data_IF_844815680353
#
_entry.id   IF_844815680353
#
_cell.length_a   1.000
_cell.length_b   1.000
_cell.length_c   1.000
_cell.angle_alpha   90.00
_cell.angle_beta   90.00
_cell.angle_gamma   90.00
#
_symmetry.space_group_name_H-M   'P 1'
#
loop_
_entity.id
_entity.type
_entity.pdbx_description
1 polymer ?
#
# COMPACT_ATOMS: atom_id res chain seq x y z
N UNK A 1 -14.34 45.81 -21.69
CA UNK A 1 -15.77 45.38 -22.36
C UNK A 1 -15.86 44.45 -21.53
N UNK A 2 -17.42 44.26 -20.81
CA UNK A 2 -18.23 43.60 -20.29
C UNK A 2 -18.68 42.69 -21.62
N UNK A 3 -18.40 41.17 -21.64
CA UNK A 3 -19.52 40.46 -22.47
C UNK A 3 -19.91 39.57 -21.55
N UNK A 4 -21.57 39.70 -21.18
CA UNK A 4 -22.49 39.15 -20.93
C UNK A 4 -22.99 38.29 -21.98
N UNK A 5 -22.78 36.96 -21.54
CA UNK A 5 -23.56 35.64 -22.66
C UNK A 5 -25.07 35.50 -21.76
N UNK A 6 -26.00 35.49 -22.46
CA UNK A 6 -27.52 35.40 -21.84
C UNK A 6 -28.05 33.66 -21.26
N UNK A 7 -28.60 33.47 -20.58
CA UNK A 7 -28.61 31.93 -20.44
C UNK A 7 -30.62 32.14 -21.14
N UNK A 8 -30.58 31.04 -21.98
CA UNK A 8 -31.78 30.67 -22.63
C UNK A 8 -32.56 29.57 -22.00
N UNK A 9 -33.68 30.12 -21.15
CA UNK A 9 -34.77 28.98 -20.56
C UNK A 9 -35.67 28.54 -21.65
N UNK A 10 -35.60 27.38 -21.68
CA UNK A 10 -37.01 26.69 -22.63
C UNK A 10 -37.84 26.32 -22.10
N UNK A 11 -39.32 27.11 -22.01
CA UNK A 11 -40.72 27.08 -21.36
C UNK A 11 -41.31 25.55 -22.40
N UNK A 12 -41.88 24.86 -21.89
CA UNK A 12 -42.36 24.08 -22.78
C UNK A 12 -43.78 24.24 -22.50
N UNK A 13 -45.39 24.85 -23.23
CA UNK A 13 -46.22 24.66 -23.23
C UNK A 13 -46.73 23.87 -24.01
N UNK A 14 -48.29 23.50 -23.99
CA UNK A 14 -49.35 22.83 -24.86
C UNK A 14 -49.89 21.69 -24.30
N UNK A 15 -50.78 20.86 -23.86
CA UNK A 15 -52.19 21.57 -24.52
C UNK A 15 -53.48 21.12 -23.33
N UNK A 16 -54.34 22.12 -23.42
CA UNK A 16 -55.66 22.14 -23.06
C UNK A 16 -56.63 20.67 -23.52
N UNK A 17 -57.57 20.42 -23.16
CA UNK A 17 -58.67 20.21 -23.81
C UNK A 17 -59.49 19.76 -22.37
N UNK A 18 -60.44 20.18 -22.99
CA UNK A 18 -61.80 20.32 -22.23
C UNK A 18 -62.79 19.49 -22.51
N UNK A 19 -63.84 19.97 -21.05
CA UNK A 19 -65.12 19.18 -20.55
C UNK A 19 -64.74 18.00 -20.27
N UNK A 20 -65.34 18.03 -19.13
CA UNK A 20 -65.70 16.88 -18.21
C UNK A 20 -66.99 16.75 -17.30
N UNK A 21 -68.34 16.64 -17.20
CA UNK A 21 -69.19 17.17 -16.22
C UNK A 21 -69.45 16.16 -14.72
N UNK A 22 -69.47 17.37 -13.94
CA UNK A 22 -69.41 16.98 -13.14
C UNK A 22 -70.90 15.88 -12.66
N UNK A 23 -70.74 14.85 -12.12
CA UNK A 23 -71.54 13.60 -11.97
C UNK A 23 -71.45 13.35 -10.52
N UNK A 24 -72.50 14.46 -9.44
CA UNK A 24 -72.91 13.44 -8.19
C UNK A 24 -72.50 12.34 -7.79
N UNK A 25 -71.85 11.69 -7.00
CA UNK A 25 -71.89 10.72 -6.40
C UNK A 25 -72.76 10.36 -6.05
N UNK A 26 -74.14 9.43 -5.85
CA UNK A 26 -74.87 8.51 -5.30
C UNK A 26 -74.00 7.35 -4.34
N UNK A 27 -73.91 7.85 -3.39
CA UNK A 27 -73.58 6.93 -2.55
C UNK A 27 -74.46 6.62 -1.41
N UNK A 28 -74.73 5.07 -2.05
CA UNK A 28 -75.51 4.18 -1.75
C UNK A 28 -74.47 3.56 -0.04
N UNK A 29 -75.55 3.52 1.06
CA UNK A 29 -74.68 2.75 2.40
C UNK A 29 -74.48 1.29 1.89
N UNK A 30 -73.19 0.94 2.10
CA UNK A 30 -72.70 -0.46 2.48
C UNK A 30 -72.71 -0.56 3.63
N UNK A 31 -73.29 -1.73 4.02
CA UNK A 31 -73.58 -2.45 5.10
C UNK A 31 -71.69 -2.70 6.01
N UNK A 32 -71.96 -2.60 7.23
CA UNK A 32 -71.09 -2.50 7.90
C UNK A 32 -70.22 -4.12 8.07
N UNK A 33 -69.32 -4.20 7.71
CA UNK A 33 -68.59 -5.06 7.69
C UNK A 33 -67.88 -5.88 8.99
N UNK A 34 -68.00 -7.22 9.68
CA UNK A 34 -67.86 -7.19 11.15
C UNK A 34 -65.73 -7.21 11.19
N UNK A 35 -65.54 -6.71 12.33
CA UNK A 35 -64.43 -6.26 12.52
C UNK A 35 -63.68 -7.45 12.49
N UNK A 36 -62.51 -7.84 11.32
CA UNK A 36 -61.38 -8.36 11.94
C UNK A 36 -60.74 -8.38 12.93
N UNK A 37 -60.48 -9.60 13.82
CA UNK A 37 -59.42 -9.69 15.07
C UNK A 37 -58.02 -9.56 14.78
N UNK A 38 -57.73 -8.18 15.61
CA UNK A 38 -56.23 -7.94 15.82
C UNK A 38 -55.27 -8.67 15.64
N UNK A 39 -54.32 -9.15 14.62
CA UNK A 39 -53.25 -9.69 14.85
C UNK A 39 -52.54 -9.03 15.95
N UNK A 40 -51.48 -9.82 16.87
CA UNK A 40 -50.85 -9.89 17.59
C UNK A 40 -49.56 -8.83 17.40
N UNK A 41 -49.24 -7.72 17.95
CA UNK A 41 -48.29 -6.90 17.40
C UNK A 41 -47.03 -7.99 17.46
N UNK A 42 -46.46 -7.47 16.02
CA UNK A 42 -44.73 -8.33 15.97
C UNK A 42 -43.41 -7.58 16.66
N UNK A 43 -42.71 -8.14 17.63
CA UNK A 43 -41.74 -7.11 18.26
C UNK A 43 -40.93 -6.17 17.41
N UNK A 44 -40.82 -5.38 18.04
CA UNK A 44 -40.17 -4.26 17.07
C UNK A 44 -38.12 -4.87 16.87
N UNK A 45 -38.06 -5.35 15.47
CA UNK A 45 -36.60 -5.62 15.54
C UNK A 45 -35.59 -3.90 15.82
N UNK A 46 -34.78 -4.29 16.74
CA UNK A 46 -33.70 -3.35 17.05
C UNK A 46 -33.26 -2.39 15.94
N UNK A 47 -33.05 -1.13 15.72
CA UNK A 47 -32.45 -0.92 14.41
C UNK A 47 -31.04 -1.23 14.62
N UNK A 48 -30.62 -1.69 13.51
CA UNK A 48 -29.36 -1.69 13.06
C UNK A 48 -28.70 0.04 12.98
N UNK A 49 -27.40 -0.10 13.60
CA UNK A 49 -27.15 1.33 13.74
C UNK A 49 -26.44 1.72 11.90
N UNK A 50 -26.66 2.58 11.26
CA UNK A 50 -25.80 3.05 10.20
C UNK A 50 -24.80 3.11 10.26
N UNK A 51 -24.30 2.33 8.85
CA UNK A 51 -23.05 2.21 8.94
C UNK A 51 -22.61 3.87 8.34
N UNK A 52 -21.34 4.37 8.49
CA UNK A 52 -20.88 5.56 7.85
C UNK A 52 -20.71 5.14 6.55
N UNK A 53 -20.96 5.45 5.98
CA UNK A 53 -20.47 4.97 4.00
C UNK A 53 -19.34 5.60 3.95
N UNK A 54 -18.14 3.97 3.47
CA UNK A 54 -16.74 4.48 3.71
C UNK A 54 -16.79 4.63 1.88
N UNK A 55 -16.17 5.71 1.78
CA UNK A 55 -15.84 6.46 0.58
C UNK A 55 -14.41 5.05 0.06
N UNK A 56 -14.43 5.54 -1.27
CA UNK A 56 -13.84 4.02 -2.14
C UNK A 56 -12.01 4.50 -1.64
N UNK A 57 -12.03 5.82 -1.44
CA UNK A 57 -10.12 6.10 -1.16
C UNK A 57 -10.05 5.34 -0.26
N UNK A 58 -11.23 4.98 1.43
CA UNK A 58 -10.87 4.07 2.49
C UNK A 58 -10.73 3.29 2.18
N UNK A 59 -11.78 2.31 1.51
CA UNK A 59 -12.10 0.85 0.81
C UNK A 59 -10.46 0.64 0.15
N UNK A 60 -10.26 1.08 -0.58
CA UNK A 60 -8.63 0.70 -0.94
C UNK A 60 -7.31 0.58 -0.35
N UNK A 61 -7.55 2.01 0.71
CA UNK A 61 -6.36 1.50 1.72
C UNK A 61 -6.62 0.51 2.51
N UNK A 62 -7.78 0.61 3.21
CA UNK A 62 -8.49 -1.25 3.93
C UNK A 62 -8.16 -2.42 3.25
N UNK A 63 -8.07 -2.27 1.83
CA UNK A 63 -7.44 -3.27 0.82
C UNK A 63 -6.23 -3.71 0.87
N UNK A 64 -5.15 -2.53 0.95
CA UNK A 64 -4.36 -2.61 1.46
C UNK A 64 -3.66 -3.58 2.27
N UNK A 65 -4.86 -3.47 3.80
CA UNK A 65 -4.24 -3.96 4.73
C UNK A 65 -3.76 -2.57 6.03
N UNK A 66 -4.04 -1.57 5.60
CA UNK A 66 -3.67 -0.58 6.39
C UNK A 66 -4.31 -0.32 8.08
N UNK A 67 -3.83 0.53 8.32
CA UNK A 67 -4.29 0.79 10.10
C UNK A 67 -5.26 1.48 9.83
N UNK A 68 -6.17 1.94 10.85
CA UNK A 68 -6.98 2.92 10.88
C UNK A 68 -6.22 4.23 11.25
N UNK A 69 -5.12 4.66 11.94
CA UNK A 69 -3.88 5.11 12.13
C UNK A 69 -3.15 5.80 10.33
N UNK A 70 -2.99 4.65 10.09
CA UNK A 70 -2.23 5.41 8.73
C UNK A 70 -3.32 5.96 7.78
N UNK A 71 -4.85 5.30 7.84
CA UNK A 71 -5.45 5.68 6.56
C UNK A 71 -6.14 6.72 6.78
N UNK A 72 -6.04 7.18 8.33
CA UNK A 72 -6.25 8.88 8.52
C UNK A 72 -5.68 9.61 8.49
N UNK A 73 -4.62 8.90 8.80
CA UNK A 73 -3.27 9.99 8.27
C UNK A 73 -3.05 10.28 6.69
N UNK A 74 -3.20 9.36 5.81
CA UNK A 74 -3.11 9.45 4.45
C UNK A 74 -4.20 10.26 4.03
N UNK A 75 -5.45 9.98 4.70
CA UNK A 75 -6.92 10.77 3.98
C UNK A 75 -6.69 12.19 4.30
N UNK A 76 -6.22 12.30 5.13
CA UNK A 76 -6.01 13.80 5.72
C UNK A 76 -5.26 14.91 5.03
N UNK A 77 -4.03 13.90 4.89
CA UNK A 77 -2.45 14.56 4.45
C UNK A 77 -2.42 14.50 2.96
N UNK A 78 -2.79 13.37 2.30
CA UNK A 78 -1.83 12.86 1.13
C UNK A 78 -2.75 11.88 0.29
N UNK A 79 -4.07 12.78 0.31
CA UNK A 79 -5.57 12.21 -0.38
C UNK A 79 -5.06 12.00 -1.92
N UNK A 80 -4.14 13.31 -2.74
CA UNK A 80 -4.29 13.30 -3.42
C UNK A 80 -3.45 11.80 -4.13
N UNK A 81 -2.00 11.81 -3.29
CA UNK A 81 -1.31 10.00 -3.57
C UNK A 81 -1.88 9.40 -3.77
N UNK A 82 -3.33 9.24 -2.94
CA UNK A 82 -3.74 7.88 -2.36
C UNK A 82 -4.85 7.55 -3.50
N UNK A 83 -5.28 8.79 -4.18
CA UNK A 83 -6.36 8.58 -5.33
C UNK A 83 -5.62 8.19 -6.78
N UNK A 84 -4.21 8.53 -7.03
CA UNK A 84 -2.79 8.31 -7.87
C UNK A 84 -3.01 7.14 -7.87
N UNK A 85 -2.75 6.23 -6.43
CA UNK A 85 -2.66 4.86 -6.31
C UNK A 85 -3.63 4.24 -6.80
N UNK A 86 -4.96 4.14 -6.24
CA UNK A 86 -5.69 3.69 -6.67
C UNK A 86 -6.64 3.42 -7.82
N UNK A 87 -5.85 4.28 -8.71
CA UNK A 87 -6.10 4.31 -10.39
C UNK A 87 -4.67 3.42 -10.95
N UNK A 88 -4.15 3.28 -10.09
CA UNK A 88 -3.10 2.38 -10.95
C UNK A 88 -3.42 0.95 -11.66
N UNK A 89 -3.41 0.19 -12.66
CA UNK A 89 -3.73 -0.59 -12.81
C UNK A 89 -3.46 -2.09 -12.03
N UNK A 90 -2.07 -2.00 -11.60
CA UNK A 90 -1.22 -2.87 -10.91
C UNK A 90 -0.47 -2.32 -9.68
N UNK A 91 0.09 -2.73 -8.73
CA UNK A 91 1.23 -2.29 -7.93
C UNK A 91 1.80 -3.30 -7.18
N UNK A 92 3.26 -2.94 -7.29
CA UNK A 92 4.37 -3.88 -6.87
C UNK A 92 4.32 -4.51 -5.64
N UNK A 93 4.21 -5.82 -5.66
CA UNK A 93 3.27 -6.66 -5.07
C UNK A 93 2.26 -6.55 -4.19
N UNK A 94 0.92 -5.87 -4.71
CA UNK A 94 -0.11 -6.16 -5.18
C UNK A 94 -1.39 -7.00 -4.95
N UNK A 95 -0.38 -7.62 -5.52
CA UNK A 95 -1.19 -9.51 -5.21
C UNK A 95 -0.83 -9.80 -4.04
N UNK A 96 0.16 -9.70 -3.01
CA UNK A 96 -0.29 -10.31 -1.80
C UNK A 96 -1.22 -9.53 -0.85
N UNK A 97 -1.71 -8.00 -0.86
CA UNK A 97 -2.39 -7.62 -0.34
C UNK A 97 -4.27 -7.57 -0.77
N UNK A 98 -4.96 -7.58 0.55
CA UNK A 98 -4.60 -8.14 2.10
C UNK A 98 -3.35 -9.50 2.25
N UNK A 99 -2.65 -9.98 2.77
CA UNK A 99 -2.24 -10.53 3.18
C UNK A 99 -2.81 -11.73 3.84
N UNK A 100 -3.24 -13.13 2.80
CA UNK A 100 -3.58 -14.06 3.20
C UNK A 100 -3.08 -15.09 4.27
N UNK A 101 -3.62 -15.45 5.38
CA UNK A 101 -3.36 -16.29 6.42
C UNK A 101 -2.45 -17.33 6.07
N UNK A 102 -2.91 -17.97 4.95
CA UNK A 102 -1.36 -18.96 4.56
C UNK A 102 -0.08 -18.46 4.30
N UNK A 103 0.18 -17.29 3.69
CA UNK A 103 1.76 -16.73 3.73
C UNK A 103 1.94 -16.97 5.25
N UNK A 104 1.77 -16.52 5.79
CA UNK A 104 2.75 -17.00 7.49
C UNK A 104 2.78 -18.48 7.89
N UNK A 105 4.42 -19.57 7.58
CA UNK A 105 4.32 -20.14 8.20
C UNK A 105 4.80 -20.34 9.30
N UNK A 106 4.17 -21.66 9.88
CA UNK A 106 4.97 -22.55 10.76
C UNK A 106 6.46 -22.43 11.19
N UNK A 107 6.91 -22.51 12.46
CA UNK A 107 8.53 -22.24 12.28
C UNK A 107 8.80 -23.31 12.18
N UNK A 108 8.42 -24.58 12.42
CA UNK A 108 8.39 -26.29 12.30
C UNK A 108 8.72 -26.24 9.99
N UNK A 109 8.23 -25.23 9.81
CA UNK A 109 8.71 -25.53 8.15
C UNK A 109 9.63 -24.81 7.90
N UNK A 110 10.19 -24.37 8.32
CA UNK A 110 11.05 -23.23 7.62
C UNK A 110 12.83 -23.66 8.33
N UNK A 111 13.35 -23.47 7.80
CA UNK A 111 15.03 -23.67 8.18
C UNK A 111 15.63 -22.28 8.67
N UNK A 112 15.76 -22.12 10.06
CA UNK A 112 16.39 -20.18 10.00
C UNK A 112 17.49 -20.53 9.57
N UNK A 113 17.73 -18.81 9.48
CA UNK A 113 19.14 -18.75 8.86
C UNK A 113 19.66 -18.82 10.25
N UNK A 114 21.20 -18.44 9.88
CA UNK A 114 22.33 -18.97 11.15
C UNK A 114 22.22 -17.45 12.14
N UNK A 115 22.12 -17.92 13.62
CA UNK A 115 21.51 -16.44 14.12
C UNK A 115 19.62 -16.68 14.88
N UNK A 116 19.43 -16.92 13.62
CA UNK A 116 17.98 -17.06 14.04
C UNK A 116 16.71 -17.59 14.88
N UNK A 117 16.06 -17.30 15.95
CA UNK A 117 15.15 -18.64 16.13
C UNK A 117 13.62 -18.37 15.70
N UNK A 118 13.25 -19.72 14.95
CA UNK A 118 12.40 -18.91 14.76
C UNK A 118 10.36 -19.58 15.65
N UNK A 119 9.79 -18.75 15.55
CA UNK A 119 8.57 -18.70 15.76
C UNK A 119 7.28 -19.06 15.90
N UNK A 120 6.20 -19.74 15.81
CA UNK A 120 4.96 -19.68 15.57
C UNK A 120 4.22 -18.16 15.49
N UNK A 121 3.89 -17.40 14.63
CA UNK A 121 2.81 -15.99 14.35
C UNK A 121 2.35 -16.16 15.52
N UNK A 122 2.02 -15.55 16.53
CA UNK A 122 1.29 -14.93 17.18
C UNK A 122 0.32 -13.50 16.48
N UNK A 123 -1.20 -13.33 16.68
CA UNK A 123 -1.94 -12.36 16.16
C UNK A 123 -1.75 -11.33 16.65
N UNK A 124 -0.80 -10.77 17.26
CA UNK A 124 0.05 -9.58 17.34
C UNK A 124 0.97 -9.25 16.60
N UNK A 125 1.99 -10.57 16.08
CA UNK A 125 2.92 -10.44 15.35
C UNK A 125 2.48 -10.25 13.93
N UNK A 126 1.68 -10.79 13.43
CA UNK A 126 1.05 -11.16 12.56
C UNK A 126 0.40 -9.22 11.55
N UNK A 127 -0.35 -8.80 12.95
CA UNK A 127 -0.67 -7.84 12.49
C UNK A 127 0.45 -6.42 12.07
N UNK A 128 1.71 -6.23 13.47
CA UNK A 128 2.53 -5.87 13.11
C UNK A 128 3.26 -5.74 11.86
N UNK A 129 3.18 -7.19 11.40
CA UNK A 129 4.11 -7.87 9.79
C UNK A 129 3.02 -6.93 8.84
N UNK A 130 1.19 -7.15 8.96
CA UNK A 130 0.68 -6.74 7.96
C UNK A 130 0.51 -5.03 7.69
N UNK A 131 0.95 -4.24 8.94
CA UNK A 131 1.24 -2.94 8.69
C UNK A 131 2.33 -3.07 8.20
N UNK A 132 3.54 -3.22 8.11
CA UNK A 132 4.98 -2.74 7.81
C UNK A 132 4.99 -3.34 6.41
N UNK A 133 3.66 -4.09 6.22
CA UNK A 133 4.23 -4.79 4.64
C UNK A 133 2.86 -3.79 3.78
N UNK A 134 1.48 -3.53 4.40
CA UNK A 134 1.21 -2.62 3.88
C UNK A 134 1.91 -0.83 3.63
N UNK A 135 2.41 -0.39 4.74
CA UNK A 135 3.76 0.51 4.55
C UNK A 135 3.91 0.41 3.11
N UNK A 136 5.04 -0.57 3.20
CA UNK A 136 5.99 -1.08 2.27
C UNK A 136 5.27 -0.59 1.13
N UNK A 137 3.99 -1.72 0.79
CA UNK A 137 3.36 -1.71 -0.71
C UNK A 137 3.05 -0.25 -1.00
N UNK A 138 2.72 0.86 -0.17
CA UNK A 138 2.12 1.79 -0.61
C UNK A 138 3.33 2.53 -1.07
N UNK A 139 4.46 2.82 -0.14
CA UNK A 139 5.63 3.31 -0.35
C UNK A 139 6.20 3.16 -1.73
N UNK A 140 6.84 2.45 -1.86
CA UNK A 140 7.35 1.59 -3.32
C UNK A 140 6.70 1.59 -4.59
N UNK A 141 5.27 2.15 -4.37
CA UNK A 141 3.81 2.32 -5.55
C UNK A 141 3.93 3.69 -5.16
N UNK A 142 4.11 5.02 -4.75
CA UNK A 142 4.38 5.98 -4.45
C UNK A 142 4.58 6.62 -5.80
N UNK A 143 4.15 8.17 -5.62
CA UNK A 143 4.36 8.70 -7.51
C UNK A 143 5.80 9.10 -6.67
N UNK A 144 6.08 9.36 -5.72
CA UNK A 144 7.16 9.81 -5.37
C UNK A 144 8.63 8.99 -5.16
N UNK A 145 8.35 7.58 -5.21
CA UNK A 145 8.91 6.71 -5.19
C UNK A 145 9.77 6.67 -6.87
N UNK A 146 8.30 6.63 -7.22
CA UNK A 146 8.87 6.24 -8.65
C UNK A 146 9.72 7.45 -9.61
N UNK A 147 9.45 8.75 -9.16
CA UNK A 147 10.10 10.17 -9.04
C UNK A 147 11.95 9.74 -8.85
N UNK A 148 11.92 9.33 -7.79
CA UNK A 148 13.67 9.04 -7.08
C UNK A 148 13.87 7.59 -7.75
N UNK A 149 12.99 7.03 -7.57
CA UNK A 149 13.73 5.83 -8.26
C UNK A 149 14.34 6.15 -10.09
N UNK A 150 13.17 6.90 -10.45
CA UNK A 150 13.74 7.26 -11.95
C UNK A 150 14.53 8.34 -11.84
N UNK A 151 14.60 9.14 -11.20
CA UNK A 151 16.50 9.88 -10.80
C UNK A 151 17.19 9.25 -10.96
N UNK A 152 17.34 8.43 -9.39
CA UNK A 152 18.53 7.48 -9.33
C UNK A 152 18.98 6.45 -9.94
N UNK A 153 17.86 5.51 -11.12
CA UNK A 153 18.08 4.63 -11.76
C UNK A 153 19.10 4.07 -11.88
N UNK A 154 19.92 5.27 -12.23
CA UNK A 154 21.46 5.48 -13.21
C UNK A 154 22.70 5.71 -11.59
N UNK A 155 22.28 5.50 -10.56
CA UNK A 155 23.05 5.28 -9.14
C UNK A 155 22.89 4.39 -8.88
N UNK A 156 22.74 3.14 -9.29
CA UNK A 156 22.66 1.69 -9.00
C UNK A 156 24.51 1.49 -9.28
N UNK A 157 25.03 1.44 -8.32
CA UNK A 157 26.24 0.95 -7.82
C UNK A 157 26.72 -0.47 -9.34
N UNK A 158 27.73 0.78 -10.00
CA UNK A 158 28.26 -0.15 -11.03
C UNK A 158 27.76 -1.55 -12.04
N UNK A 159 27.55 -1.58 -13.49
CA UNK A 159 27.29 -2.83 -14.13
C UNK A 159 28.50 -3.63 -14.37
N UNK A 160 28.37 -4.13 -13.18
CA UNK A 160 29.34 -5.79 -13.33
C UNK A 160 28.15 -7.02 -13.45
N UNK A 161 26.94 -6.80 -14.71
CA UNK A 161 26.13 -7.94 -15.19
C UNK A 161 26.55 -9.31 -14.97
N UNK A 162 25.99 -10.14 -14.62
CA UNK A 162 25.70 -11.45 -15.22
C UNK A 162 24.80 -11.25 -16.43
N UNK A 163 25.38 -11.89 -17.19
CA UNK A 163 24.13 -12.16 -18.52
C UNK A 163 22.65 -12.64 -18.22
N UNK A 164 22.54 -12.96 -16.87
CA UNK A 164 21.20 -14.11 -16.74
C UNK A 164 20.49 -12.72 -16.02
N UNK A 165 20.22 -11.14 -15.44
CA UNK A 165 19.59 -10.60 -14.65
C UNK A 165 19.72 -9.37 -15.20
N UNK A 166 18.69 -8.66 -15.91
CA UNK A 166 18.46 -7.33 -16.37
C UNK A 166 18.35 -6.63 -15.39
N UNK A 167 19.16 -5.61 -14.91
CA UNK A 167 19.03 -4.31 -14.16
C UNK A 167 17.84 -3.47 -14.35
N UNK A 168 16.93 -2.90 -13.73
CA UNK A 168 15.32 -2.08 -14.38
C UNK A 168 16.24 -0.67 -14.43
N UNK A 169 15.91 -0.11 -15.36
CA UNK A 169 16.71 1.38 -15.94
C UNK A 169 15.87 2.18 -15.08
N UNK A 170 14.47 2.05 -14.76
CA UNK A 170 13.43 3.42 -14.67
C UNK A 170 12.51 2.00 -13.86
N UNK A 171 11.63 2.89 -13.35
CA UNK A 171 10.50 2.47 -12.22
C UNK A 171 9.64 1.41 -12.91
N UNK A 172 9.24 1.56 -14.46
CA UNK A 172 8.29 0.99 -15.21
C UNK A 172 8.60 -0.36 -15.66
N UNK A 173 10.33 -0.42 -15.78
CA UNK A 173 10.87 -1.71 -15.83
C UNK A 173 10.92 -2.67 -14.18
N UNK A 174 11.36 -1.33 -13.59
CA UNK A 174 11.29 -1.99 -12.20
C UNK A 174 9.99 -2.84 -11.59
N UNK A 175 8.65 -2.06 -12.05
CA UNK A 175 7.64 -2.69 -11.30
C UNK A 175 7.33 -3.92 -12.59
N UNK A 176 7.53 -3.93 -13.69
CA UNK A 176 7.36 -4.90 -14.47
C UNK A 176 7.92 -6.31 -14.24
N UNK A 177 9.15 -5.96 -13.94
CA UNK A 177 9.89 -7.11 -13.40
C UNK A 177 9.41 -7.96 -12.14
N UNK A 178 9.44 -6.90 -11.38
CA UNK A 178 8.84 -7.25 -9.71
C UNK A 178 7.45 -8.30 -9.74
N UNK A 179 6.58 -7.90 -10.73
CA UNK A 179 5.26 -8.34 -10.95
C UNK A 179 5.35 -9.67 -11.54
N UNK A 180 5.95 -9.53 -12.89
CA UNK A 180 6.73 -10.86 -13.22
C UNK A 180 7.07 -12.06 -12.51
N UNK A 181 7.94 -11.63 -11.67
CA UNK A 181 8.57 -12.27 -10.78
C UNK A 181 7.81 -13.01 -9.90
N UNK A 182 6.67 -12.14 -9.31
CA UNK A 182 5.44 -12.92 -8.34
C UNK A 182 4.87 -13.33 -9.03
N UNK A 183 4.21 -13.41 -10.21
CA UNK A 183 3.52 -14.40 -11.01
C UNK A 183 4.24 -15.58 -11.32
N UNK A 184 5.51 -15.55 -11.62
CA UNK A 184 6.60 -16.66 -12.71
C UNK A 184 6.72 -17.86 -11.47
N UNK A 185 6.44 -16.80 -9.58
CA UNK A 185 6.55 -18.00 -8.22
C UNK A 185 4.96 -18.37 -7.90
N UNK A 186 3.81 -17.97 -8.80
CA UNK A 186 2.61 -18.06 -8.47
C UNK A 186 2.20 -17.62 -7.29
N UNK A 187 2.56 -16.45 -7.02
CA UNK A 187 2.22 -15.89 -5.96
C UNK A 187 2.09 -16.47 -4.57
N UNK A 188 3.17 -17.07 -4.46
CA UNK A 188 2.94 -18.04 -3.18
C UNK A 188 3.99 -17.53 -2.19
N UNK A 189 3.69 -16.39 -1.37
CA UNK A 189 4.52 -16.20 -0.23
C UNK A 189 4.65 -17.21 0.92
N UNK A 190 6.39 -16.85 1.58
CA UNK A 190 6.17 -17.94 2.85
C UNK A 190 7.20 -16.78 3.91
N UNK A 191 6.16 -16.30 4.64
CA UNK A 191 6.79 -15.76 5.86
C UNK A 191 7.12 -16.20 6.68
N UNK A 192 8.10 -16.35 7.54
CA UNK A 192 8.70 -16.80 8.72
C UNK A 192 9.16 -15.14 10.12
N UNK A 193 8.77 -15.72 10.87
CA UNK A 193 9.05 -14.64 12.14
C UNK A 193 10.04 -15.39 12.80
N UNK A 194 10.98 -14.34 13.66
CA UNK A 194 11.71 -14.58 14.90
C UNK A 194 11.68 -13.68 15.71
N UNK A 195 11.68 -14.14 16.98
CA UNK A 195 12.37 -13.96 18.40
C UNK A 195 13.52 -13.20 18.46
N UNK A 196 14.41 -12.99 17.73
CA UNK A 196 15.58 -12.90 18.06
C UNK A 196 15.78 -11.11 17.63
N UNK A 197 16.44 -10.26 18.22
CA UNK A 197 16.39 -9.35 18.25
C UNK A 197 18.24 -8.93 17.64
N UNK A 198 18.51 -9.14 16.55
CA UNK A 198 20.15 -8.86 15.89
C UNK A 198 19.49 -7.82 14.77
N UNK A 199 18.40 -7.19 14.59
CA UNK A 199 18.49 -6.18 13.76
C UNK A 199 18.71 -6.60 12.04
N UNK A 200 18.56 -8.06 11.83
CA UNK A 200 18.99 -8.54 10.59
C UNK A 200 17.55 -9.10 10.18
N UNK A 201 17.58 -8.90 8.82
CA UNK A 201 16.10 -9.67 8.23
C UNK A 201 17.31 -10.78 6.96
N UNK A 202 16.21 -12.07 6.49
CA UNK A 202 16.92 -12.23 5.22
C UNK A 202 15.63 -12.97 3.80
N UNK A 203 15.57 -12.25 2.98
CA UNK A 203 14.81 -12.66 1.77
C UNK A 203 15.50 -13.96 0.91
N UNK A 204 14.75 -14.53 0.33
CA UNK A 204 15.07 -15.68 -0.46
C UNK A 204 13.99 -15.54 -1.91
N UNK A 205 14.87 -16.25 -2.87
CA UNK A 205 13.94 -16.38 -4.07
C UNK A 205 12.65 -17.24 -3.76
N UNK A 206 11.50 -17.16 -4.61
CA UNK A 206 10.78 -17.43 -4.27
C UNK A 206 9.90 -17.09 -3.62
N UNK A 207 9.73 -15.55 -3.40
CA UNK A 207 8.64 -15.19 -2.23
C UNK A 207 9.07 -15.78 -0.93
N UNK A 208 10.34 -16.29 -0.54
CA UNK A 208 10.47 -16.44 1.03
C UNK A 208 11.05 -15.98 1.58
N UNK A 209 10.70 -15.55 2.68
CA UNK A 209 11.52 -14.13 4.04
C UNK A 209 11.15 -14.23 5.58
N UNK A 210 12.46 -14.45 6.06
CA UNK A 210 12.49 -14.18 7.22
C UNK A 210 12.79 -13.05 8.10
N UNK A 211 12.36 -12.44 9.24
CA UNK A 211 11.92 -11.69 9.59
C UNK A 211 12.46 -11.71 11.05
N UNK A 212 12.61 -10.90 12.11
CA UNK A 212 12.72 -10.60 13.15
C UNK A 212 10.73 -9.70 13.73
N UNK A 213 10.37 -10.21 14.31
CA UNK A 213 9.04 -9.70 15.40
C UNK A 213 9.02 -8.15 15.06
N UNK A 214 8.64 -7.96 14.53
CA UNK A 214 8.30 -6.01 14.26
C UNK A 214 9.45 -4.96 13.26
N UNK A 215 9.73 -5.91 11.95
CA UNK A 215 10.51 -5.25 11.08
C UNK A 215 9.69 -4.46 10.68
N UNK A 216 10.56 -3.11 10.23
CA UNK A 216 10.27 -2.07 9.68
C UNK A 216 9.91 -2.01 8.31
N UNK A 217 9.37 -1.29 7.45
CA UNK A 217 9.10 -1.43 6.60
C UNK A 217 10.21 -0.76 4.97
N UNK A 218 11.51 -0.24 5.67
CA UNK A 218 12.66 -0.16 4.80
C UNK A 218 13.35 -1.48 4.90
N UNK A 219 13.76 -1.89 5.91
CA UNK A 219 14.33 -3.16 6.03
C UNK A 219 13.37 -4.47 5.31
N UNK A 220 12.33 -4.51 5.58
CA UNK A 220 11.21 -5.12 4.88
C UNK A 220 11.15 -5.05 3.37
N UNK A 221 11.46 -3.98 2.58
CA UNK A 221 11.41 -3.47 1.36
C UNK A 221 12.77 -3.58 0.81
N UNK A 222 14.03 -3.95 1.65
CA UNK A 222 15.08 -4.91 1.25
C UNK A 222 14.88 -6.15 0.80
N UNK A 223 14.48 -7.05 2.20
CA UNK A 223 14.15 -8.19 1.96
C UNK A 223 13.45 -8.71 1.37
N UNK A 224 12.36 -8.11 0.45
CA UNK A 224 11.42 -8.43 -0.45
C UNK A 224 11.88 -8.14 -1.78
N UNK A 225 13.31 -7.47 -1.98
CA UNK A 225 13.65 -7.70 -3.27
C UNK A 225 14.48 -8.66 -3.49
N UNK A 226 14.82 -9.15 -2.95
CA UNK A 226 16.10 -10.70 -2.31
C UNK A 226 14.44 -11.62 -2.84
N UNK A 227 13.23 -11.92 -2.36
CA UNK A 227 12.27 -12.62 -2.66
C UNK A 227 12.11 -12.83 -4.16
N UNK A 228 12.72 -11.65 -5.12
CA UNK A 228 12.29 -11.77 -6.44
C UNK A 228 13.50 -11.75 -7.45
N UNK A 229 14.48 -12.52 -6.78
CA UNK A 229 16.12 -12.73 -7.42
C UNK A 229 17.53 -11.27 -7.04
N UNK A 230 16.72 -10.28 -6.50
CA UNK A 230 17.89 -8.99 -6.62
C UNK A 230 18.79 -9.66 -5.65
N UNK A 231 20.10 -9.46 -5.72
CA UNK A 231 21.12 -10.14 -4.35
C UNK A 231 22.45 -9.13 -4.90
N UNK A 232 22.95 -9.00 -3.49
CA UNK A 232 24.10 -7.84 -3.14
C UNK A 232 25.75 -8.74 -2.47
N UNK A 233 25.35 -9.81 -3.03
CA UNK A 233 26.57 -10.35 -2.67
C UNK A 233 28.16 -10.41 -4.03
N UNK A 234 29.31 -9.98 -3.27
CA UNK A 234 30.55 -10.26 -4.28
C UNK A 234 31.09 -11.73 -3.82
N UNK A 235 31.51 -11.91 -5.10
CA UNK A 235 32.71 -13.17 -5.65
C UNK A 235 32.11 -13.88 -7.11
N UNK A 236 31.40 -13.42 -7.76
CA UNK A 236 31.02 -13.86 -9.04
C UNK A 236 31.57 -12.80 -10.11
N UNK A 237 32.19 -13.61 -11.14
CA UNK A 237 32.93 -12.91 -12.51
C UNK A 237 31.15 -12.47 -12.78
N UNK A 238 30.89 -11.46 -12.21
CA UNK A 238 29.14 -10.87 -13.13
C UNK A 238 28.47 -10.96 -11.58
N UNK A 239 28.22 -10.01 -11.19
CA UNK A 239 27.08 -9.09 -10.48
C UNK A 239 26.84 -8.83 -9.35
N UNK A 240 26.85 -7.22 -8.67
CA UNK A 240 25.97 -7.27 -7.87
C UNK A 240 25.27 -6.23 -8.24
N UNK A 241 24.02 -6.69 -7.87
CA UNK A 241 22.59 -6.08 -8.06
C UNK A 241 21.80 -5.42 -6.76
N UNK A 242 22.69 -3.86 -6.85
CA UNK A 242 22.28 -2.90 -5.05
C UNK A 242 20.75 -2.58 -5.45
N UNK A 243 19.72 -3.25 -6.04
CA UNK A 243 18.49 -2.58 -5.94
C UNK A 243 17.79 -2.56 -4.28
N UNK A 244 17.92 -3.87 -3.44
CA UNK A 244 17.92 -4.32 -2.26
C UNK A 244 18.21 -2.78 -1.41
N UNK A 245 19.62 -2.21 -1.32
CA UNK A 245 19.63 -1.18 -0.52
C UNK A 245 19.52 0.56 -1.19
N UNK A 246 19.19 0.05 -2.82
CA UNK A 246 18.75 0.88 -3.70
C UNK A 246 17.13 1.23 -2.82
N UNK A 247 16.19 0.62 -2.96
CA UNK A 247 14.58 0.59 -2.44
C UNK A 247 14.68 0.93 -0.98
N UNK A 248 15.46 0.35 -0.30
CA UNK A 248 16.19 0.70 1.11
C UNK A 248 15.64 2.32 1.82
N UNK A 249 17.14 2.32 1.13
CA UNK A 249 17.32 3.92 1.11
C UNK A 249 16.58 4.66 0.25
N UNK A 250 15.68 4.70 -0.60
CA UNK A 250 14.66 5.68 -0.86
C UNK A 250 13.39 5.87 0.25
N UNK A 251 13.32 4.74 1.01
CA UNK A 251 12.43 4.11 1.88
C UNK A 251 12.47 5.16 3.20
N UNK A 252 13.90 4.20 3.70
CA UNK A 252 14.20 4.52 5.38
C UNK A 252 14.67 6.27 5.68
N UNK A 253 15.57 6.53 4.68
CA UNK A 253 16.85 7.26 4.86
C UNK A 253 16.64 8.79 4.83
N UNK A 254 16.49 9.88 5.81
CA UNK A 254 15.95 11.22 5.04
C UNK A 254 17.33 12.00 4.46
N UNK A 255 17.52 11.18 3.43
CA UNK A 255 18.24 11.74 2.17
C UNK A 255 17.86 11.52 0.82
N UNK A 256 17.97 12.68 0.38
CA UNK A 256 18.32 12.54 -1.36
C UNK A 256 19.01 11.82 -1.62
N UNK A 257 18.81 11.00 -2.80
CA UNK A 257 19.44 9.68 -3.10
C UNK A 257 20.56 10.09 -3.99
N UNK A 258 20.63 11.72 -4.19
CA UNK A 258 22.06 12.30 -4.88
C UNK A 258 23.11 12.07 -3.83
N UNK A 259 22.88 12.06 -2.47
CA UNK A 259 24.27 11.75 -1.72
C UNK A 259 24.14 10.57 -0.92
N UNK A 260 23.00 9.23 -1.66
CA UNK A 260 23.47 8.28 -0.99
C UNK A 260 25.23 7.35 -1.03
N UNK A 261 26.42 8.18 -1.83
CA UNK A 261 27.05 8.06 -1.91
C UNK A 261 28.18 9.02 -1.06
N UNK A 262 28.95 8.83 -0.34
CA UNK A 262 29.67 9.79 0.51
C UNK A 262 30.32 10.77 0.07
N UNK A 263 30.78 10.22 -1.34
CA UNK A 263 31.66 11.06 -2.06
C UNK A 263 31.46 11.78 -3.42
N UNK A 264 29.52 11.83 -2.94
CA UNK A 264 28.84 12.47 -4.20
C UNK A 264 28.75 12.16 -5.49
N UNK A 265 29.32 10.57 -5.85
CA UNK A 265 29.42 9.99 -7.16
C UNK A 265 28.32 9.38 -6.92
N UNK A 266 28.31 8.65 -8.35
CA UNK A 266 26.62 7.78 -9.15
C UNK A 266 26.72 6.18 -8.41
N UNK A 267 28.54 6.25 -8.11
CA UNK A 267 28.45 4.99 -7.67
C UNK A 267 29.59 4.97 -6.34
N UNK A 268 29.22 3.61 -5.44
CA UNK A 268 30.02 3.39 -4.05
C UNK A 268 30.12 2.65 -3.71
N UNK A 269 31.37 2.02 -3.03
CA UNK A 269 31.87 0.67 -2.09
C UNK A 269 30.50 0.64 -0.92
N UNK A 270 30.02 -0.92 -0.65
CA UNK A 270 29.01 -0.70 0.66
C UNK A 270 29.15 0.23 1.82
N UNK A 271 30.41 -0.12 2.53
CA UNK A 271 31.13 0.90 3.34
C UNK A 271 31.09 2.34 3.21
N UNK A 272 31.01 3.01 2.28
CA UNK A 272 31.18 4.26 0.83
C UNK A 272 29.60 4.98 1.00
N UNK A 273 28.37 3.89 1.51
CA UNK A 273 27.04 4.40 0.73
C UNK A 273 26.69 4.95 2.46
N UNK A 274 26.45 6.44 2.53
CA UNK A 274 25.50 7.04 3.43
C UNK A 274 23.83 6.66 3.72
N UNK A 275 23.89 5.89 4.38
CA UNK A 275 22.54 5.35 4.89
C UNK A 275 21.58 6.43 5.75
N UNK A 276 22.50 7.75 5.93
CA UNK A 276 21.24 9.16 6.42
C UNK A 276 21.32 8.39 8.06
N UNK A 277 20.10 9.03 8.62
CA UNK A 277 19.64 9.36 10.17
C UNK A 277 18.42 8.11 9.88
N UNK A 278 18.36 7.04 10.90
CA UNK A 278 17.33 6.20 11.27
C UNK A 278 16.38 6.86 12.02
N UNK A 279 15.28 6.65 11.51
CA UNK A 279 13.92 7.79 11.89
C UNK A 279 13.38 6.45 13.32
N UNK A 280 14.50 5.94 13.72
CA UNK A 280 13.96 5.10 15.17
C UNK A 280 14.32 5.99 16.38
N UNK A 281 12.91 6.43 16.80
CA UNK A 281 12.71 7.00 18.49
C UNK A 281 13.12 8.20 18.83
N UNK A 282 12.52 9.40 20.01
CA UNK A 282 11.77 10.53 20.02
C UNK A 282 13.24 11.08 20.91
N UNK A 283 13.47 12.49 20.47
CA UNK A 283 12.67 13.39 20.45
C UNK A 283 13.14 14.74 19.37
N UNK A 284 12.47 14.68 17.76
CA UNK A 284 13.36 15.26 17.33
C UNK A 284 12.37 16.73 16.74
N UNK A 285 11.68 17.51 17.95
CA UNK A 285 11.82 18.67 17.86
C UNK A 285 12.03 19.68 17.10
N UNK A 286 12.60 20.04 16.49
CA UNK A 286 13.15 21.40 16.09
C UNK A 286 13.84 21.37 14.33
N UNK A 287 14.08 20.28 13.55
CA UNK A 287 14.30 20.75 12.62
C UNK A 287 13.79 19.92 10.86
N UNK A 288 12.64 20.54 10.96
CA UNK A 288 11.31 20.29 9.69
C UNK A 288 12.23 21.38 8.81
N UNK A 289 12.94 20.98 7.75
CA UNK A 289 12.78 21.88 6.13
C UNK A 289 13.42 21.19 5.04
N UNK A 290 13.89 19.99 5.36
CA UNK A 290 14.62 19.43 3.70
C UNK A 290 14.43 17.86 4.28
N UNK A 291 13.66 17.46 4.64
CA UNK A 291 13.22 16.02 5.04
C UNK A 291 12.74 14.94 3.77
N UNK A 292 13.59 14.00 3.62
CA UNK A 292 13.38 13.57 2.03
C UNK A 292 12.96 11.76 2.13
N UNK A 293 12.56 11.29 3.81
CA UNK A 293 12.56 9.93 3.83
C UNK A 293 11.13 9.75 3.61
N UNK A 294 10.34 9.03 2.88
CA UNK A 294 9.19 8.47 2.24
C UNK A 294 8.28 8.19 3.37
N UNK A 295 8.72 7.34 4.08
CA UNK A 295 8.00 7.33 5.10
C UNK A 295 7.53 8.30 6.30
N UNK A 296 8.74 8.91 6.01
CA UNK A 296 8.10 10.20 7.26
C UNK A 296 7.25 11.10 6.47
N UNK A 297 7.38 11.14 4.83
CA UNK A 297 6.54 12.02 4.63
C UNK A 297 5.29 11.37 4.75
N UNK A 298 4.78 9.96 4.75
CA UNK A 298 3.45 9.41 4.32
C UNK A 298 2.76 9.52 5.76
N UNK A 299 3.42 9.23 6.75
CA UNK A 299 2.99 8.12 7.98
C UNK A 299 3.50 9.08 9.58
N UNK A 300 3.93 10.37 9.46
CA UNK A 300 4.32 11.08 10.50
C UNK A 300 3.28 11.89 11.16
N UNK A 301 2.24 11.81 11.05
CA UNK A 301 1.45 13.22 11.09
C UNK A 301 0.11 12.15 12.16
#
# INVERSE_FOLDING_TARGET
MKMALTISSALFLVACNDSFKQIAPTTTPTTPTTPTTPTTPTTPTTPTTPTTPTTPTRTFLTNLGMSNKDITSLLTYNMAEVTTMMNKTQLIFGNAVPLKDAFFKKASTGTAPSGYALIDWSATEKEKFKESFARMVFLINSSKFESLYNTHANITVEPQSSPLIMIPQNYTEFKSYVIKKTTDYGENYSFYTSSSTTGIAWGQSGLTMFSESGIGSPLLTHEMMHTVDFDHKPGYDGAINNIPYFVQTIIAYNEDATNACRGGGYSCKLKDINFGVSYTSPPHSNAYTLSYALRGFYFNY
#
